data_IF_074207684032
#
_entry.id   IF_074207684032
#
_cell.length_a   1.000
_cell.length_b   1.000
_cell.length_c   1.000
_cell.angle_alpha   90.00
_cell.angle_beta   90.00
_cell.angle_gamma   90.00
#
_symmetry.space_group_name_H-M   'P 1'
#
loop_
_entity.id
_entity.type
_entity.pdbx_description
1 polymer ?
#
# COMPACT_ATOMS: atom_id res chain seq x y z
N UNK A 1 2.75 34.93 -6.79
CA UNK A 1 3.00 33.49 -7.03
C UNK A 1 2.87 33.18 -5.24
N UNK A 2 2.43 33.54 -4.67
CA UNK A 2 1.39 32.80 -3.11
C UNK A 2 0.67 32.56 -3.17
N UNK A 3 -0.47 33.72 -3.97
CA UNK A 3 -2.03 33.35 -4.34
C UNK A 3 -2.21 32.79 -5.49
N UNK A 4 -1.37 32.35 -6.33
CA UNK A 4 -1.88 31.59 -7.86
C UNK A 4 -2.00 30.19 -7.20
N UNK A 5 -0.50 29.29 -6.30
CA UNK A 5 -0.43 28.15 -5.90
C UNK A 5 -1.49 27.81 -4.51
N UNK A 6 -2.22 28.82 -4.01
CA UNK A 6 -3.43 28.05 -3.37
C UNK A 6 -4.66 28.29 -3.81
N UNK A 7 -4.62 28.74 -4.92
CA UNK A 7 -6.14 28.26 -6.09
C UNK A 7 -5.33 26.79 -6.59
N UNK A 8 -5.01 26.93 -6.73
CA UNK A 8 -4.43 25.22 -7.50
C UNK A 8 -4.57 24.37 -6.53
N UNK A 9 -4.09 24.40 -5.24
CA UNK A 9 -4.15 23.75 -4.46
C UNK A 9 -5.67 23.58 -4.08
N UNK A 10 -6.22 24.82 -3.84
CA UNK A 10 -7.91 24.51 -3.66
C UNK A 10 -8.69 23.73 -4.59
N UNK A 11 -8.31 23.93 -5.82
CA UNK A 11 -8.96 23.29 -6.98
C UNK A 11 -8.70 21.82 -7.34
N UNK A 12 -7.41 21.75 -6.97
CA UNK A 12 -6.80 20.26 -6.79
C UNK A 12 -7.65 19.20 -5.75
N UNK A 13 -7.88 20.27 -4.55
CA UNK A 13 -8.56 19.26 -3.46
C UNK A 13 -10.09 19.04 -3.79
N UNK A 14 -10.54 20.60 -4.49
CA UNK A 14 -12.31 20.00 -4.64
C UNK A 14 -12.13 18.89 -5.66
N UNK A 15 -10.82 18.69 -6.61
CA UNK A 15 -10.94 17.94 -7.87
C UNK A 15 -10.61 16.15 -7.30
N UNK A 16 -9.54 16.06 -6.03
CA UNK A 16 -9.20 15.20 -5.79
C UNK A 16 -10.84 14.74 -4.65
N UNK A 17 -11.49 15.18 -3.88
CA UNK A 17 -12.64 14.57 -3.04
C UNK A 17 -14.03 14.41 -4.38
N UNK A 18 -14.02 14.70 -5.62
CA UNK A 18 -15.20 14.49 -6.50
C UNK A 18 -14.57 13.03 -7.05
N UNK A 19 -13.10 12.91 -7.22
CA UNK A 19 -12.25 11.88 -7.92
C UNK A 19 -12.49 10.61 -7.01
N UNK A 20 -12.02 10.98 -6.05
CA UNK A 20 -12.51 9.57 -4.83
C UNK A 20 -13.14 8.87 -4.71
N UNK A 21 -14.71 10.01 -4.50
CA UNK A 21 -15.98 9.43 -4.19
C UNK A 21 -16.60 8.35 -5.93
N UNK A 22 -15.97 9.49 -7.20
CA UNK A 22 -16.23 8.57 -8.40
C UNK A 22 -15.53 7.51 -8.50
N UNK A 23 -14.17 7.33 -8.30
CA UNK A 23 -13.27 5.96 -8.42
C UNK A 23 -13.68 4.98 -7.59
N UNK A 24 -14.19 5.35 -6.30
CA UNK A 24 -14.41 4.77 -5.19
C UNK A 24 -16.22 3.90 -5.43
N UNK A 25 -16.92 4.52 -6.22
CA UNK A 25 -18.24 4.10 -7.24
C UNK A 25 -17.74 2.83 -8.12
N UNK A 26 -17.10 3.62 -9.13
CA UNK A 26 -17.27 2.90 -10.43
C UNK A 26 -15.82 1.58 -10.00
N UNK A 27 -15.04 1.66 -8.98
CA UNK A 27 -13.99 0.45 -8.92
C UNK A 27 -15.34 -0.75 -8.18
N UNK A 28 -16.42 -0.21 -7.34
CA UNK A 28 -17.04 -1.15 -6.60
C UNK A 28 -17.98 -2.06 -7.92
N UNK A 29 -18.19 -1.24 -8.86
CA UNK A 29 -19.45 -1.74 -9.67
C UNK A 29 -18.41 -2.46 -10.67
N UNK A 30 -17.31 -1.87 -11.12
CA UNK A 30 -16.23 -2.63 -12.29
C UNK A 30 -15.48 -3.84 -11.28
N UNK A 31 -15.20 -3.86 -9.80
CA UNK A 31 -14.87 -5.00 -9.84
C UNK A 31 -15.60 -6.04 -8.90
N UNK A 32 -16.72 -5.61 -8.63
CA UNK A 32 -18.25 -6.41 -7.83
C UNK A 32 -19.30 -6.61 -8.49
N UNK A 33 -19.75 -5.92 -9.61
CA UNK A 33 -20.45 -6.19 -10.25
C UNK A 33 -20.25 -6.25 -11.59
N UNK A 34 -18.66 -6.54 -11.87
CA UNK A 34 -18.28 -7.15 -13.07
C UNK A 34 -18.52 -6.46 -14.45
N UNK A 35 -19.56 -4.54 -14.25
CA UNK A 35 -19.80 -3.56 -15.20
C UNK A 35 -18.69 -3.46 -16.00
N UNK A 36 -18.62 -3.82 -17.48
CA UNK A 36 -17.28 -3.61 -18.39
C UNK A 36 -17.77 -1.85 -18.57
N UNK A 37 -19.14 -1.47 -18.71
CA UNK A 37 -18.94 0.34 -18.72
C UNK A 37 -18.33 1.19 -17.53
N UNK A 38 -18.53 0.76 -16.61
CA UNK A 38 -17.99 0.93 -14.96
C UNK A 38 -16.48 0.97 -15.01
N UNK A 39 -15.65 0.15 -15.65
CA UNK A 39 -14.52 -0.12 -16.58
C UNK A 39 -13.81 0.94 -17.08
N UNK A 40 -14.79 1.07 -18.56
CA UNK A 40 -14.36 2.46 -19.35
C UNK A 40 -14.56 3.49 -18.76
N UNK A 41 -15.30 3.79 -17.62
CA UNK A 41 -15.38 5.18 -17.14
C UNK A 41 -14.58 5.44 -16.25
N UNK A 42 -13.51 4.49 -15.36
CA UNK A 42 -12.42 4.32 -14.77
C UNK A 42 -11.18 4.63 -15.63
N UNK A 43 -11.34 4.24 -16.60
CA UNK A 43 -10.08 4.70 -17.88
C UNK A 43 -10.64 5.88 -18.40
N UNK A 44 -11.81 6.29 -18.46
CA UNK A 44 -11.89 8.04 -19.26
C UNK A 44 -11.56 8.82 -18.08
N UNK A 45 -11.74 8.71 -16.61
CA UNK A 45 -11.57 9.72 -15.43
C UNK A 45 -9.95 9.32 -16.02
N UNK A 46 -9.08 8.09 -15.59
CA UNK A 46 -7.62 8.27 -15.54
C UNK A 46 -7.23 8.90 -16.81
N UNK A 47 -7.79 8.65 -18.60
CA UNK A 47 -7.17 9.60 -19.09
C UNK A 47 -7.59 11.52 -18.82
N UNK A 48 -8.74 11.73 -17.93
CA UNK A 48 -8.62 12.87 -17.80
C UNK A 48 -7.75 13.82 -16.63
N UNK A 49 -7.44 12.78 -15.60
CA UNK A 49 -6.82 12.98 -15.14
C UNK A 49 -4.87 12.90 -15.37
N UNK A 50 -4.94 12.33 -16.48
CA UNK A 50 -3.99 12.57 -17.07
C UNK A 50 -3.10 13.65 -18.04
N UNK A 51 -4.66 13.97 -18.15
CA UNK A 51 -4.47 15.38 -19.47
C UNK A 51 -4.02 16.43 -18.07
N UNK A 52 -4.85 16.55 -17.07
CA UNK A 52 -4.43 17.41 -16.20
C UNK A 52 -2.91 17.61 -15.97
N UNK A 53 -2.42 15.89 -15.64
CA UNK A 53 -1.37 16.46 -15.21
C UNK A 53 0.04 16.97 -16.41
N UNK A 54 -0.62 16.45 -17.66
CA UNK A 54 0.47 16.76 -18.63
C UNK A 54 -0.06 18.71 -18.83
N UNK A 55 -0.79 19.28 -18.25
CA UNK A 55 -1.22 20.30 -18.32
C UNK A 55 -0.25 21.20 -17.47
N UNK A 56 -0.04 20.70 -16.23
CA UNK A 56 0.36 21.45 -15.06
C UNK A 56 2.30 21.13 -14.88
N UNK A 57 2.04 20.04 -15.74
CA UNK A 57 3.79 19.38 -15.52
C UNK A 57 5.08 20.27 -15.75
N UNK A 58 4.98 21.66 -16.52
CA UNK A 58 5.84 21.99 -18.24
C UNK A 58 6.64 20.94 -17.89
N UNK A 59 6.75 19.75 -18.03
CA UNK A 59 7.10 18.59 -19.38
C UNK A 59 6.30 17.78 -19.54
N UNK A 60 5.62 17.99 -20.84
CA UNK A 60 4.66 17.45 -21.49
C UNK A 60 5.34 16.24 -22.29
N UNK A 61 6.29 15.93 -22.70
CA UNK A 61 6.81 14.52 -22.99
C UNK A 61 6.91 13.66 -21.83
N UNK A 62 7.44 14.26 -20.74
CA UNK A 62 7.75 13.26 -19.77
C UNK A 62 6.45 12.47 -19.01
N UNK A 63 5.34 13.47 -18.74
CA UNK A 63 4.26 13.73 -18.23
C UNK A 63 3.16 12.34 -19.11
N UNK A 64 3.37 12.53 -20.53
CA UNK A 64 2.81 11.79 -21.79
C UNK A 64 3.29 10.42 -21.26
N UNK A 65 4.51 9.87 -21.05
CA UNK A 65 5.53 8.67 -20.81
C UNK A 65 4.84 8.41 -19.75
N UNK A 66 5.20 9.11 -18.69
CA UNK A 66 4.07 8.13 -17.31
C UNK A 66 2.96 7.78 -17.66
N UNK A 67 1.82 8.72 -18.03
CA UNK A 67 0.50 8.08 -18.10
C UNK A 67 0.10 7.50 -19.25
N UNK A 68 1.17 7.15 -20.02
CA UNK A 68 0.80 5.92 -20.96
C UNK A 68 1.30 4.52 -20.43
N UNK A 69 2.30 4.96 -20.02
CA UNK A 69 3.13 3.83 -19.33
C UNK A 69 1.50 2.97 -18.40
N UNK A 70 1.53 3.73 -17.14
CA UNK A 70 0.57 3.98 -16.00
C UNK A 70 -0.92 3.10 -17.03
N UNK A 71 -0.72 3.56 -18.42
CA UNK A 71 -3.02 2.96 -18.44
C UNK A 71 -2.74 1.75 -19.44
N UNK A 72 -0.97 1.71 -19.78
CA UNK A 72 -1.18 0.58 -21.01
C UNK A 72 -1.09 -0.60 -19.84
N UNK A 73 -0.89 -1.12 -19.14
CA UNK A 73 -1.33 -2.23 -17.84
C UNK A 73 -2.31 -2.59 -17.88
N UNK A 74 -3.56 -1.59 -17.12
CA UNK A 74 -4.98 -2.04 -16.88
C UNK A 74 -5.20 -2.50 -18.59
N UNK A 75 -4.73 -1.92 -19.63
CA UNK A 75 -5.80 -1.69 -20.59
C UNK A 75 -5.44 -3.61 -21.09
N UNK A 76 -4.32 -3.93 -21.09
CA UNK A 76 -3.94 -5.13 -22.00
C UNK A 76 -4.17 -6.12 -20.88
N UNK A 77 -4.62 -5.99 -19.30
CA UNK A 77 -5.12 -6.85 -18.70
C UNK A 77 -6.60 -6.74 -19.08
N UNK A 78 -7.43 -5.84 -19.27
CA UNK A 78 -8.68 -5.53 -19.92
C UNK A 78 -9.14 -6.63 -21.18
N UNK A 79 -7.95 -6.17 -22.45
CA UNK A 79 -8.15 -7.00 -23.28
C UNK A 79 -7.86 -8.30 -23.52
N UNK A 80 -7.40 -8.90 -22.20
CA UNK A 80 -7.37 -10.32 -22.08
C UNK A 80 -8.10 -11.00 -21.11
N UNK A 81 -9.09 -10.17 -20.65
CA UNK A 81 -10.53 -10.90 -20.43
C UNK A 81 -10.32 -10.54 -18.86
N UNK A 82 -9.71 -9.87 -18.03
CA UNK A 82 -9.15 -9.60 -16.57
C UNK A 82 -9.62 -8.76 -15.69
N UNK A 83 -10.84 -8.15 -16.00
CA UNK A 83 -11.67 -6.83 -15.67
C UNK A 83 -11.24 -6.68 -14.28
N UNK A 84 -11.25 -7.60 -13.21
CA UNK A 84 -11.11 -7.61 -12.11
C UNK A 84 -9.59 -7.24 -11.92
N UNK A 85 -8.66 -7.35 -12.20
CA UNK A 85 -7.23 -7.16 -12.04
C UNK A 85 -7.37 -5.61 -12.93
N UNK A 86 -7.75 -5.67 -14.18
CA UNK A 86 -8.01 -4.83 -14.97
C UNK A 86 -8.23 -3.17 -14.19
N UNK A 87 -9.29 -3.16 -13.20
CA UNK A 87 -10.20 -2.48 -12.24
C UNK A 87 -9.01 -2.20 -11.33
N UNK A 88 -8.35 -3.10 -10.35
CA UNK A 88 -7.62 -2.81 -9.57
C UNK A 88 -6.42 -2.02 -9.71
N UNK A 89 -5.63 -2.07 -11.01
CA UNK A 89 -4.94 -1.49 -11.62
C UNK A 89 -4.91 -0.33 -12.32
N UNK A 90 -5.79 -0.09 -12.70
CA UNK A 90 -6.77 1.11 -13.00
C UNK A 90 -6.78 2.06 -12.02
N UNK A 91 -7.49 1.30 -10.82
CA UNK A 91 -7.15 2.27 -9.65
C UNK A 91 -6.04 2.88 -8.92
N UNK A 92 -5.20 1.31 -8.67
CA UNK A 92 -4.04 1.85 -8.15
C UNK A 92 -3.32 2.82 -9.55
N UNK A 93 -3.14 2.67 -10.40
CA UNK A 93 -2.75 3.80 -11.36
C UNK A 93 -2.75 5.15 -11.98
N UNK A 94 -4.35 5.31 -11.59
CA UNK A 94 -5.11 6.87 -11.20
C UNK A 94 -4.28 6.95 -9.63
N UNK A 95 -4.44 6.38 -8.85
CA UNK A 95 -3.73 7.14 -7.21
C UNK A 95 -2.61 7.67 -7.53
N UNK A 96 -1.45 6.95 -8.33
CA UNK A 96 -0.73 6.91 -8.49
C UNK A 96 0.09 8.12 -9.66
N UNK A 97 -0.86 8.70 -10.41
CA UNK A 97 -1.37 10.22 -11.11
C UNK A 97 -1.52 11.20 -10.50
N UNK A 98 -3.18 11.00 -9.47
CA UNK A 98 -3.49 11.96 -8.60
C UNK A 98 -2.29 12.29 -7.79
N UNK A 99 -1.69 11.37 -7.15
CA UNK A 99 -0.33 11.57 -6.20
C UNK A 99 0.70 12.58 -6.83
N UNK A 100 0.55 12.21 -8.41
CA UNK A 100 2.14 13.50 -8.95
C UNK A 100 1.69 14.47 -9.05
N UNK A 101 0.14 14.70 -9.35
CA UNK A 101 0.20 16.15 -9.87
C UNK A 101 0.23 16.70 -8.65
N UNK A 102 -0.37 16.46 -7.04
CA UNK A 102 0.35 16.70 -5.82
C UNK A 102 1.63 17.19 -6.19
N UNK A 103 2.31 16.51 -5.94
CA UNK A 103 4.19 16.68 -5.66
C UNK A 103 4.31 17.77 -7.25
N UNK A 104 3.74 17.95 -8.42
CA UNK A 104 3.80 18.80 -9.33
C UNK A 104 3.56 20.11 -9.26
N UNK A 105 2.62 20.17 -8.33
CA UNK A 105 2.19 21.31 -7.90
C UNK A 105 3.08 22.01 -7.04
N UNK A 106 3.28 21.01 -5.88
CA UNK A 106 4.21 21.56 -4.69
C UNK A 106 5.39 22.02 -4.99
N UNK A 107 5.83 21.07 -6.03
CA UNK A 107 7.56 21.05 -6.23
C UNK A 107 7.59 22.47 -7.19
N UNK A 108 6.41 22.81 -7.71
CA UNK A 108 6.70 23.73 -9.03
C UNK A 108 6.98 23.16 -10.43
N UNK A 109 6.65 21.65 -10.87
CA UNK A 109 6.77 21.09 -12.10
C UNK A 109 6.66 19.46 -11.67
N UNK A 110 6.57 19.00 -12.51
CA UNK A 110 6.63 17.59 -12.52
C UNK A 110 8.27 16.76 -12.92
N UNK A 111 9.24 17.70 -13.61
CA UNK A 111 10.79 17.60 -13.04
C UNK A 111 11.37 17.75 -11.85
N UNK A 112 11.22 18.90 -10.84
CA UNK A 112 11.19 18.91 -9.54
C UNK A 112 10.73 18.04 -8.85
N UNK A 113 9.19 17.68 -9.09
CA UNK A 113 8.67 16.36 -8.24
C UNK A 113 9.25 15.50 -8.59
N UNK A 114 9.70 14.49 -9.83
CA UNK A 114 10.62 13.74 -10.18
C UNK A 114 11.97 13.51 -9.29
N UNK A 115 12.53 14.75 -8.97
CA UNK A 115 14.33 15.16 -8.61
C UNK A 115 13.98 15.32 -6.95
N UNK A 116 13.13 15.36 -6.96
CA UNK A 116 12.26 15.23 -5.14
C UNK A 116 12.38 13.93 -4.55
N UNK A 117 11.24 13.45 -5.47
CA UNK A 117 10.53 11.77 -5.03
C UNK A 117 12.03 10.80 -5.20
N UNK A 118 12.85 10.85 -6.38
CA UNK A 118 14.36 10.15 -6.40
C UNK A 118 15.06 10.37 -4.76
N UNK A 119 15.32 11.20 -4.68
CA UNK A 119 15.73 11.69 -3.55
C UNK A 119 15.32 11.16 -1.93
N UNK A 120 14.05 11.17 -1.70
CA UNK A 120 13.51 10.54 -0.91
C UNK A 120 13.22 8.71 -1.01
N UNK A 121 13.47 8.54 -1.98
CA UNK A 121 13.47 6.83 -2.40
C UNK A 121 14.92 6.35 -2.11
N UNK A 122 16.01 6.86 -2.04
CA UNK A 122 17.31 6.61 -2.20
C UNK A 122 17.96 7.37 -1.47
N UNK A 123 18.11 8.46 -0.66
CA UNK A 123 19.11 9.04 0.01
C UNK A 123 20.11 9.76 -1.03
N UNK A 124 19.80 9.05 -2.45
CA UNK A 124 21.06 9.57 -3.28
C UNK A 124 21.07 10.82 -4.06
N UNK A 125 21.92 12.03 -3.92
CA UNK A 125 21.39 13.33 -4.68
C UNK A 125 20.88 12.96 -5.95
N UNK A 126 20.27 13.59 -6.37
CA UNK A 126 19.47 13.22 -7.28
C UNK A 126 19.65 14.36 -8.46
N UNK A 127 20.61 15.34 -9.30
CA UNK A 127 20.56 16.11 -9.80
C UNK A 127 21.10 16.03 -10.87
N UNK A 128 22.49 14.99 -10.56
CA UNK A 128 23.55 14.59 -11.64
C UNK A 128 22.91 13.65 -12.56
N UNK A 129 21.75 12.88 -12.16
CA UNK A 129 21.16 11.37 -12.59
C UNK A 129 20.59 11.80 -14.02
N UNK A 130 20.76 11.01 -14.94
CA UNK A 130 19.85 11.19 -16.05
C UNK A 130 18.26 11.16 -15.85
N UNK A 131 16.80 11.77 -16.52
CA UNK A 131 15.83 11.70 -16.07
C UNK A 131 15.35 10.20 -16.31
N UNK A 132 15.88 9.10 -17.02
CA UNK A 132 15.82 8.09 -17.16
C UNK A 132 16.08 6.90 -15.84
N UNK A 133 16.77 7.23 -15.17
CA UNK A 133 17.25 6.47 -14.12
C UNK A 133 16.31 6.91 -13.04
N UNK A 134 15.76 7.92 -12.68
CA UNK A 134 15.28 8.68 -11.65
C UNK A 134 13.18 8.76 -11.76
N UNK A 135 13.43 7.76 -13.19
CA UNK A 135 11.53 7.98 -13.35
C UNK A 135 10.91 6.89 -12.58
N UNK A 136 11.70 6.08 -12.95
CA UNK A 136 10.96 4.81 -12.28
C UNK A 136 10.70 4.47 -10.84
N UNK A 137 11.85 4.70 -9.55
CA UNK A 137 12.22 5.10 -8.74
C UNK A 137 11.25 6.24 -7.76
N UNK A 138 11.05 7.14 -8.61
CA UNK A 138 10.36 8.28 -8.02
C UNK A 138 8.85 8.03 -8.57
N UNK A 139 8.78 7.00 -9.45
CA UNK A 139 6.60 6.93 -9.74
C UNK A 139 6.72 5.98 -8.38
N UNK A 140 7.34 4.98 -8.20
CA UNK A 140 7.70 4.12 -7.01
C UNK A 140 7.21 4.77 -5.94
N UNK A 141 8.36 5.44 -5.57
CA UNK A 141 7.91 6.43 -4.24
C UNK A 141 6.77 6.88 -3.90
N UNK A 142 6.13 7.60 -4.98
CA UNK A 142 4.50 8.16 -4.64
C UNK A 142 4.24 6.97 -4.17
N UNK A 143 4.31 5.90 -4.36
CA UNK A 143 3.20 4.34 -3.28
C UNK A 143 3.54 4.74 -1.98
N UNK A 144 4.79 5.21 -1.27
CA UNK A 144 5.51 5.98 0.16
C UNK A 144 4.48 6.79 0.57
N UNK A 145 3.87 7.80 -0.37
CA UNK A 145 3.58 8.87 0.11
C UNK A 145 2.26 8.88 1.09
N UNK A 146 1.65 10.20 1.77
CA UNK A 146 1.03 10.07 2.73
C UNK A 146 0.03 10.30 1.49
N UNK A 147 0.01 11.46 0.87
CA UNK A 147 -0.83 11.02 -0.29
C UNK A 147 -1.36 10.35 -0.68
N UNK A 148 -0.70 9.47 -1.59
CA UNK A 148 -1.31 8.14 -1.89
C UNK A 148 -1.99 7.12 -1.11
N UNK A 149 -1.69 7.50 0.33
CA UNK A 149 -2.38 6.94 0.90
C UNK A 149 -3.96 7.40 1.55
N UNK A 150 -3.81 8.61 1.56
CA UNK A 150 -5.23 9.30 1.89
C UNK A 150 -6.34 9.47 0.44
N UNK A 151 -5.39 9.14 -0.57
CA UNK A 151 -5.83 8.83 -1.80
C UNK A 151 -6.45 7.21 -2.12
N UNK A 152 -6.34 6.46 -1.51
CA UNK A 152 -6.07 5.13 -1.51
C UNK A 152 -7.41 4.65 -0.87
N UNK A 153 -7.31 4.75 0.11
CA UNK A 153 -7.67 4.48 1.53
C UNK A 153 -9.21 4.05 1.63
N UNK A 154 -9.77 5.52 1.01
CA UNK A 154 -11.25 5.90 1.34
C UNK A 154 -11.99 4.58 0.34
N UNK A 155 -11.21 4.47 -1.55
CA UNK A 155 -11.95 3.36 -1.94
C UNK A 155 -11.54 1.91 -1.44
N UNK A 156 -10.82 1.63 -0.83
CA UNK A 156 -10.61 0.12 -0.02
C UNK A 156 -11.66 0.11 1.36
N UNK A 157 -11.80 1.36 2.10
CA UNK A 157 -12.84 1.16 2.95
C UNK A 157 -14.10 1.44 2.43
N UNK A 158 -14.50 2.06 1.18
CA UNK A 158 -16.14 1.84 0.67
C UNK A 158 -16.07 0.01 0.04
N UNK A 159 -15.51 0.20 -0.81
CA UNK A 159 -15.57 -1.30 -1.31
C UNK A 159 -15.23 -2.50 -0.03
N UNK A 160 -14.82 -2.14 0.68
CA UNK A 160 -14.48 -3.32 1.65
C UNK A 160 -16.07 -3.01 2.52
N UNK A 161 -16.57 -2.09 2.92
CA UNK A 161 -17.34 -2.02 3.94
C UNK A 161 -18.85 -2.23 2.94
N UNK A 162 -18.85 -1.88 1.81
CA UNK A 162 -20.10 -2.55 0.73
C UNK A 162 -19.85 -3.80 0.87
N UNK A 163 -18.78 -4.87 0.73
CA UNK A 163 -18.94 -6.16 0.37
C UNK A 163 -18.48 -6.81 1.84
N UNK A 164 -18.66 -6.60 3.01
CA UNK A 164 -18.07 -6.97 4.27
C UNK A 164 -16.96 -7.73 4.54
N UNK A 165 -16.23 -7.33 3.40
CA UNK A 165 -14.66 -7.94 3.40
C UNK A 165 -13.94 -7.31 4.76
N UNK A 166 -14.06 -7.48 5.50
CA UNK A 166 -12.85 -6.67 7.33
C UNK A 166 -11.78 -7.17 6.77
N UNK A 167 -11.57 -8.57 6.42
CA UNK A 167 -9.91 -9.51 6.23
C UNK A 167 -9.09 -8.82 5.43
N UNK A 168 -9.82 -8.34 3.88
CA UNK A 168 -9.34 -7.42 3.05
C UNK A 168 -8.99 -6.14 3.23
N UNK A 169 -9.89 -5.47 4.26
CA UNK A 169 -9.42 -4.04 4.59
C UNK A 169 -8.04 -4.64 5.52
N UNK A 170 -8.27 -5.15 6.42
CA UNK A 170 -7.18 -5.70 7.22
C UNK A 170 -5.76 -5.93 6.90
N UNK A 171 -5.74 -6.42 5.58
CA UNK A 171 -4.04 -7.06 4.83
C UNK A 171 -3.85 -5.31 4.03
N UNK A 172 -5.11 -4.60 3.47
CA UNK A 172 -4.59 -3.03 3.01
C UNK A 172 -4.24 -2.19 4.52
N UNK A 173 -4.27 -2.36 5.33
CA UNK A 173 -4.26 -0.94 6.06
C UNK A 173 -2.93 -1.92 6.80
N UNK A 174 -2.27 -3.02 6.78
CA UNK A 174 -1.20 -3.14 7.08
C UNK A 174 0.05 -2.91 6.09
N UNK A 175 -0.71 -2.85 4.97
CA UNK A 175 0.08 -2.69 3.17
C UNK A 175 0.06 -0.87 3.44
N UNK A 176 -0.56 -0.34 3.81
CA UNK A 176 -0.52 0.81 4.09
C UNK A 176 0.37 1.16 4.79
N UNK A 177 0.49 0.80 5.82
CA UNK A 177 1.47 1.15 7.27
C UNK A 177 2.63 1.28 7.16
N UNK A 178 3.50 1.48 8.13
CA UNK A 178 4.85 1.37 8.37
C UNK A 178 5.79 3.09 7.49
N UNK A 179 6.77 3.06 6.59
CA UNK A 179 6.97 4.38 5.50
C UNK A 179 6.11 4.61 4.80
N UNK A 180 5.06 4.09 4.50
CA UNK A 180 3.64 4.86 3.84
C UNK A 180 3.08 6.08 4.25
N UNK A 181 3.34 5.77 5.71
CA UNK A 181 2.38 6.81 6.18
C UNK A 181 3.66 8.29 6.68
N UNK A 182 5.00 7.95 6.48
CA UNK A 182 5.97 8.61 7.24
C UNK A 182 6.96 9.00 6.53
N UNK A 183 6.68 9.23 4.99
CA UNK A 183 8.01 9.10 3.74
C UNK A 183 7.08 10.87 3.24
N UNK A 184 6.01 11.42 4.04
CA UNK A 184 5.69 12.87 3.56
C UNK A 184 6.18 13.79 4.98
N UNK A 185 5.78 12.87 6.10
CA UNK A 185 5.75 13.55 7.13
C UNK A 185 7.31 14.13 7.67
N UNK A 186 8.29 13.28 7.17
CA UNK A 186 9.90 13.06 7.60
C UNK A 186 10.51 13.96 6.85
N UNK A 187 9.81 14.97 5.20
CA UNK A 187 10.31 15.77 4.12
C UNK A 187 9.30 16.86 4.38
N UNK A 188 8.67 16.82 4.70
CA UNK A 188 7.42 18.61 5.36
C UNK A 188 8.15 19.16 6.37
N UNK A 189 8.24 20.30 6.19
CA UNK A 189 9.01 21.14 6.10
C UNK A 189 9.00 22.15 7.26
N UNK A 190 8.28 21.06 8.60
CA UNK A 190 8.49 21.76 9.71
C UNK A 190 9.28 20.61 10.39
N UNK A 191 10.77 20.82 11.61
CA UNK A 191 11.55 20.42 11.88
C UNK A 191 10.93 19.65 13.18
N UNK A 192 10.86 18.18 12.75
CA UNK A 192 9.70 17.01 14.25
C UNK A 192 10.79 17.14 15.07
N UNK A 193 10.70 16.51 16.30
CA UNK A 193 10.99 16.39 17.18
C UNK A 193 11.54 14.75 17.13
N UNK A 194 11.20 14.00 16.80
CA UNK A 194 11.31 12.38 16.37
C UNK A 194 10.51 12.92 15.01
N UNK A 195 11.38 11.33 14.11
CA UNK A 195 11.82 10.60 13.25
C UNK A 195 10.41 9.96 12.62
N UNK A 196 8.99 10.79 12.04
CA UNK A 196 8.09 10.07 11.69
C UNK A 196 8.26 8.30 11.02
N UNK A 197 9.13 8.00 10.54
CA UNK A 197 9.45 7.06 9.87
C UNK A 197 9.25 5.56 11.22
N UNK A 198 10.00 6.26 12.35
CA UNK A 198 10.39 4.98 13.57
C UNK A 198 9.25 5.11 14.04
N UNK A 199 7.97 6.11 13.87
CA UNK A 199 6.64 6.16 15.14
C UNK A 199 6.18 5.33 13.91
N UNK A 200 5.51 5.23 12.87
CA UNK A 200 4.88 4.41 11.72
C UNK A 200 5.51 3.00 11.93
N UNK A 201 6.84 2.32 11.87
CA UNK A 201 7.28 1.44 12.04
C UNK A 201 6.51 0.38 13.40
N UNK A 202 6.29 1.14 14.27
CA UNK A 202 6.01 0.62 15.77
C UNK A 202 4.42 0.33 15.60
N UNK A 203 4.03 1.20 14.87
CA UNK A 203 2.34 1.22 14.53
C UNK A 203 2.05 0.00 13.35
N UNK A 204 3.28 -0.37 12.21
CA UNK A 204 3.10 -0.89 11.25
C UNK A 204 3.28 -2.66 12.16
N UNK A 205 4.03 -2.80 13.24
CA UNK A 205 4.28 -3.76 14.05
C UNK A 205 3.21 -4.22 15.25
N UNK A 206 2.75 -3.39 15.70
CA UNK A 206 1.61 -3.15 16.43
C UNK A 206 0.05 -4.15 15.41
N UNK A 207 -0.34 -2.99 14.47
CA UNK A 207 -1.43 -3.83 13.47
C UNK A 207 -0.81 -5.20 12.53
N UNK A 208 0.24 -5.16 12.83
CA UNK A 208 1.22 -6.82 11.82
C UNK A 208 0.41 -7.86 13.64
N UNK A 209 1.22 -7.46 14.45
CA UNK A 209 0.51 -8.40 15.64
C UNK A 209 -0.51 -8.76 15.62
N UNK A 210 -1.81 -7.88 15.84
CA UNK A 210 -3.15 -7.71 15.96
C UNK A 210 -3.81 -8.53 14.78
N UNK A 211 -3.37 -8.24 13.40
CA UNK A 211 -3.68 -9.11 12.44
C UNK A 211 -3.49 -10.32 12.58
N UNK A 212 -2.33 -11.21 12.71
CA UNK A 212 -1.45 -11.82 13.33
C UNK A 212 -2.62 -12.70 13.86
N UNK A 213 -3.05 -12.04 15.35
CA UNK A 213 -3.99 -13.05 16.20
C UNK A 213 -5.33 -13.56 16.01
N UNK A 214 -6.23 -12.26 14.92
CA UNK A 214 -7.14 -12.18 14.42
C UNK A 214 -7.22 -13.26 13.48
N UNK A 215 -6.37 -13.21 12.29
CA UNK A 215 -6.00 -14.12 11.34
C UNK A 215 -5.71 -15.45 11.45
N UNK A 216 -5.19 -16.04 12.82
CA UNK A 216 -4.52 -17.01 13.15
C UNK A 216 -5.90 -17.92 13.68
N UNK A 217 -6.72 -16.92 14.80
CA UNK A 217 -7.88 -17.62 15.32
C UNK A 217 -8.95 -17.62 14.71
N UNK A 218 -9.22 -16.88 13.45
CA UNK A 218 -10.31 -17.36 12.81
C UNK A 218 -9.94 -18.33 11.81
N UNK A 219 -8.70 -18.74 11.62
CA UNK A 219 -8.39 -19.57 10.86
C UNK A 219 -8.57 -21.05 11.44
N UNK A 220 -8.07 -20.89 12.78
CA UNK A 220 -8.24 -22.39 13.85
C UNK A 220 -9.78 -22.33 13.62
N UNK A 221 -10.71 -21.46 13.65
CA UNK A 221 -12.09 -21.65 14.50
C UNK A 221 -12.55 -22.06 12.64
N UNK A 222 -12.02 -21.86 11.63
CA UNK A 222 -12.46 -22.55 10.18
C UNK A 222 -13.61 -21.49 10.03
N UNK A 223 -12.64 -20.33 10.01
CA UNK A 223 -14.01 -19.09 9.56
C UNK A 223 -13.42 -17.83 8.38
N UNK A 224 -12.05 -18.63 7.92
CA UNK A 224 -11.50 -17.98 7.21
C UNK A 224 -10.52 -18.81 6.41
N UNK A 225 -10.82 -19.38 4.86
CA UNK A 225 -10.24 -20.61 4.12
C UNK A 225 -8.65 -20.10 4.39
N UNK A 226 -7.87 -21.55 3.95
CA UNK A 226 -6.56 -21.22 3.55
C UNK A 226 -5.64 -20.45 2.85
N UNK A 227 -6.72 -19.62 1.32
CA UNK A 227 -6.31 -18.81 0.83
C UNK A 227 -6.48 -17.45 1.26
N UNK A 228 -7.05 -17.05 1.69
CA UNK A 228 -7.28 -15.82 2.92
C UNK A 228 -5.75 -15.33 3.66
N UNK A 229 -5.55 -16.69 4.44
CA UNK A 229 -4.71 -17.06 5.38
C UNK A 229 -3.37 -16.97 4.73
N UNK A 230 -3.66 -17.92 3.53
CA UNK A 230 -1.85 -17.63 2.85
C UNK A 230 -1.49 -15.95 2.16
N UNK A 231 -2.45 -15.38 1.84
CA UNK A 231 -2.51 -14.21 1.61
C UNK A 231 -1.91 -13.13 2.70
N UNK A 232 -2.81 -13.09 3.55
CA UNK A 232 -1.99 -12.57 4.84
C UNK A 232 -0.59 -13.02 5.13
N UNK A 233 -0.12 -13.92 4.96
CA UNK A 233 0.78 -14.23 5.25
C UNK A 233 1.78 -14.19 4.36
N UNK A 234 1.82 -14.15 2.83
CA UNK A 234 2.69 -13.50 1.67
C UNK A 234 2.98 -11.83 1.85
N UNK A 235 1.82 -11.16 2.26
CA UNK A 235 1.72 -9.97 2.29
C UNK A 235 2.42 -9.24 3.54
N UNK A 236 1.84 -9.79 4.56
CA UNK A 236 2.96 -9.80 6.17
C UNK A 236 4.73 -10.08 6.01
N UNK A 237 5.00 -11.44 4.96
CA UNK A 237 5.87 -11.44 4.80
C UNK A 237 7.18 -10.24 3.82
N UNK A 238 6.59 -10.61 2.99
CA UNK A 238 6.88 -9.49 2.16
C UNK A 238 7.09 -8.17 2.72
N UNK A 239 5.84 -7.53 3.42
CA UNK A 239 5.89 -6.24 4.08
C UNK A 239 7.13 -5.67 5.02
N UNK A 240 7.30 -6.92 5.88
CA UNK A 240 8.30 -7.34 6.87
C UNK A 240 9.77 -7.36 6.59
N UNK A 241 10.11 -7.76 5.45
CA UNK A 241 11.15 -8.01 4.93
C UNK A 241 11.62 -6.77 4.23
N UNK A 242 11.03 -6.15 3.49
CA UNK A 242 11.25 -4.94 2.76
C UNK A 242 11.15 -3.83 3.85
N UNK A 243 10.63 -3.49 5.16
CA UNK A 243 10.97 -2.56 6.20
C UNK A 243 12.32 -3.20 6.69
N UNK A 244 12.53 -4.86 7.14
CA UNK A 244 14.00 -4.54 7.29
C UNK A 244 14.88 -4.20 6.34
N UNK A 245 15.04 -4.41 5.34
CA UNK A 245 15.57 -3.57 4.31
C UNK A 245 16.32 -2.49 4.32
N UNK A 246 14.54 -1.71 4.28
CA UNK A 246 14.92 0.02 4.61
C UNK A 246 15.84 0.53 5.75
N UNK A 247 14.74 -0.81 6.51
CA UNK A 247 15.79 0.04 8.05
C UNK A 247 17.21 -0.18 8.23
N UNK A 248 17.80 -1.06 7.59
CA UNK A 248 19.62 -1.28 7.37
C UNK A 248 19.84 -0.37 6.27
N UNK A 249 19.03 0.15 4.97
CA UNK A 249 19.91 0.75 3.51
C UNK A 249 19.12 2.30 3.37
N UNK A 250 17.96 2.29 4.35
CA UNK A 250 17.35 4.02 3.82
C UNK A 250 17.15 4.01 2.33
N UNK A 251 16.69 2.57 1.80
CA UNK A 251 16.13 2.76 -0.01
C UNK A 251 14.54 1.75 0.61
N UNK A 252 13.56 2.91 -0.42
CA UNK A 252 12.44 2.66 0.44
C UNK A 252 11.82 1.83 -0.78
N UNK A 253 12.48 1.83 -2.11
CA UNK A 253 12.01 1.06 -3.30
C UNK A 253 11.34 -0.29 -3.25
N UNK A 254 12.09 -1.11 -2.75
CA UNK A 254 11.49 -2.34 -2.14
C UNK A 254 10.34 -1.69 -1.57
N UNK A 255 10.20 -1.31 -0.49
CA UNK A 255 8.81 -0.96 0.42
C UNK A 255 7.70 -0.67 -0.48
N UNK A 256 7.62 0.12 -1.28
CA UNK A 256 6.77 0.60 -2.62
C UNK A 256 6.30 -0.39 -3.27
N UNK A 257 7.10 -1.20 -3.90
CA UNK A 257 6.65 -2.34 -4.42
C UNK A 257 5.81 -3.80 -3.48
N UNK A 258 6.65 -4.08 -2.08
CA UNK A 258 5.75 -4.95 -1.60
C UNK A 258 4.12 -3.99 -1.00
N UNK A 259 4.19 -3.18 -0.82
CA UNK A 259 3.10 -2.20 -0.66
C UNK A 259 1.91 -2.18 -1.51
N UNK A 260 2.76 -2.20 -3.44
CA UNK A 260 1.86 -2.16 -4.47
C UNK A 260 1.03 -3.82 -4.52
N UNK A 261 2.12 -4.93 -4.12
CA UNK A 261 1.76 -6.03 -4.32
C UNK A 261 0.60 -6.65 -3.34
N UNK A 262 0.90 -6.06 -1.34
CA UNK A 262 -0.34 -5.97 -0.88
C UNK A 262 -1.82 -5.57 -1.06
N UNK A 263 -1.84 -4.04 -1.65
CA UNK A 263 -3.10 -3.94 -2.18
C UNK A 263 -3.02 -4.28 -3.21
N UNK A 264 -2.78 -5.07 -4.37
CA UNK A 264 -3.61 -5.87 -5.17
C UNK A 264 -3.63 -7.13 -4.27
N UNK A 265 -2.87 -7.98 -3.85
CA UNK A 265 -3.30 -9.07 -3.17
C UNK A 265 -4.66 -8.68 -2.08
N UNK A 266 -4.68 -7.41 -1.57
CA UNK A 266 -6.06 -7.16 -0.79
C UNK A 266 -7.27 -6.91 -1.88
N UNK A 267 -7.29 -6.36 -2.56
CA UNK A 267 -8.37 -5.79 -3.79
C UNK A 267 -9.15 -7.17 -4.24
N UNK A 268 -7.51 -7.71 -4.38
CA UNK A 268 -8.19 -9.16 -5.16
C UNK A 268 -8.70 -10.04 -4.38
N UNK A 269 -8.54 -9.90 -3.05
CA UNK A 269 -9.52 -10.91 -1.88
C UNK A 269 -10.82 -10.24 -2.15
N UNK A 270 -11.16 -9.06 -2.05
CA UNK A 270 -12.16 -8.32 -2.44
C UNK A 270 -13.30 -8.34 -3.27
N UNK A 271 -12.63 -9.35 -4.35
CA UNK A 271 -13.44 -9.98 -5.67
C UNK A 271 -13.44 -11.43 -5.72
N UNK A 272 -13.74 -11.83 -4.49
CA UNK A 272 -13.81 -13.01 -4.09
C UNK A 272 -14.48 -13.68 -3.15
N UNK A 273 -15.87 -13.56 -2.91
CA UNK A 273 -16.64 -14.33 -1.55
C UNK A 273 -15.53 -15.01 -0.93
N UNK A 274 -15.51 -15.01 0.44
CA UNK A 274 -14.88 -15.70 1.49
C UNK A 274 -15.77 -16.77 1.38
N UNK A 275 -15.16 -18.31 1.25
CA UNK A 275 -15.79 -19.55 0.65
C UNK A 275 -15.02 -20.51 2.70
N UNK A 276 -15.79 -20.22 3.13
CA UNK A 276 -15.47 -21.47 4.03
C UNK A 276 -15.44 -22.84 3.95
N UNK A 277 -14.23 -23.45 3.12
CA UNK A 277 -13.98 -24.74 3.07
C UNK A 277 -13.75 -25.10 4.70
N UNK A 278 -14.44 -25.88 5.26
CA UNK A 278 -13.93 -26.98 6.37
C UNK A 278 -12.65 -27.80 6.18
N UNK A 279 -11.55 -27.37 6.41
CA UNK A 279 -10.78 -28.70 6.26
C UNK A 279 -9.59 -28.43 7.69
N UNK A 280 -8.56 -29.73 7.45
CA UNK A 280 -7.86 -29.57 8.93
C UNK A 280 -7.11 -28.24 8.85
N UNK A 281 -7.07 -27.68 10.26
CA UNK A 281 -6.01 -26.51 10.07
C UNK A 281 -4.71 -27.14 10.40
N UNK A 282 -4.13 -26.23 9.04
CA UNK A 282 -2.53 -26.12 8.75
C UNK A 282 -1.70 -25.75 9.81
N UNK A 283 -1.28 -26.57 10.75
CA UNK A 283 -0.49 -26.57 12.16
C UNK A 283 0.44 -25.76 12.32
N UNK A 284 1.68 -26.08 10.82
CA UNK A 284 2.98 -25.30 10.20
C UNK A 284 2.35 -24.11 9.52
N UNK A 285 1.29 -23.92 9.13
CA UNK A 285 1.12 -22.51 8.35
C UNK A 285 0.45 -21.36 9.68
N UNK A 286 -0.07 -21.88 10.66
CA UNK A 286 -0.09 -20.64 11.96
C UNK A 286 0.76 -20.98 12.67
N UNK A 287 1.96 -21.90 12.77
CA UNK A 287 3.40 -21.33 12.94
C UNK A 287 3.94 -20.26 12.47
N UNK A 288 3.90 -20.39 11.03
CA UNK A 288 4.83 -19.62 9.85
C UNK A 288 4.62 -18.25 9.59
N UNK A 289 3.05 -18.05 10.40
CA UNK A 289 2.60 -16.51 10.34
C UNK A 289 3.05 -15.83 11.39
N UNK A 290 3.70 -16.26 12.45
CA UNK A 290 4.45 -15.50 13.40
C UNK A 290 5.61 -15.23 12.42
N UNK A 291 6.40 -15.62 11.80
CA UNK A 291 7.35 -14.96 11.47
C UNK A 291 8.03 -13.64 10.71
N UNK A 292 6.77 -13.43 10.67
CA UNK A 292 6.87 -11.15 9.77
C UNK A 292 6.82 -10.65 10.94
N UNK A 293 6.77 -11.09 12.19
CA UNK A 293 6.76 -10.15 13.39
C UNK A 293 7.84 -10.50 14.26
N UNK A 294 8.96 -11.38 13.59
CA UNK A 294 10.43 -11.15 14.05
C UNK A 294 11.12 -10.19 13.05
N UNK A 295 10.88 -9.89 11.58
CA UNK A 295 11.01 -9.03 10.96
C UNK A 295 11.15 -7.74 10.99
N UNK A 296 9.76 -7.24 11.30
CA UNK A 296 8.66 -6.10 12.36
C UNK A 296 9.65 -5.46 13.22
N UNK A 297 9.91 -6.91 14.24
CA UNK A 297 10.81 -6.33 15.82
C UNK A 297 11.89 -6.02 15.82
N UNK A 298 12.19 -6.84 14.50
CA UNK A 298 14.15 -6.20 13.89
C UNK A 298 14.39 -4.91 13.60
N UNK A 299 13.23 -4.18 12.86
CA UNK A 299 13.29 -3.41 12.00
C UNK A 299 13.44 -2.28 13.12
N UNK A 300 11.99 -2.52 13.39
CA UNK A 300 11.94 -1.10 14.91
C UNK A 300 12.72 -0.88 15.84
N UNK A 301 13.75 -2.27 16.32
CA UNK A 301 14.93 -1.91 16.91
C UNK A 301 15.80 -1.28 16.15
N UNK A 302 16.28 -1.43 14.62
CA UNK A 302 16.82 -1.13 14.34
C UNK A 302 16.52 0.71 13.78
N UNK A 303 15.54 1.24 13.92
CA UNK A 303 15.41 2.14 13.18
C UNK A 303 15.18 3.44 14.78
N UNK A 304 15.24 2.72 16.12
CA UNK A 304 15.34 3.10 17.06
C UNK A 304 16.97 2.93 17.96
N UNK A 305 17.95 2.71 16.95
CA UNK A 305 18.97 2.62 17.27
C UNK A 305 19.37 1.39 18.73
N UNK A 306 18.70 0.99 18.77
CA UNK A 306 18.73 -0.02 19.87
C UNK A 306 19.58 -1.88 19.65
N UNK A 307 20.31 -1.78 19.18
CA UNK A 307 20.77 -2.70 18.67
C UNK A 307 20.76 -4.11 19.93
N UNK A 308 21.16 -3.69 21.13
CA UNK A 308 21.07 -4.81 22.13
C UNK A 308 19.75 -5.18 22.16
N UNK A 309 18.97 -4.64 22.07
CA UNK A 309 17.29 -4.69 21.94
C UNK A 309 16.56 -5.43 20.86
N UNK A 310 17.43 -5.41 20.02
CA UNK A 310 16.92 -6.18 18.67
C UNK A 310 16.32 -7.58 18.58
N UNK A 311 16.83 -8.62 19.75
CA UNK A 311 16.69 -9.84 19.96
C UNK A 311 15.13 -9.44 20.42
N UNK A 312 14.91 -9.06 21.80
CA UNK A 312 13.58 -8.56 22.63
C UNK A 312 12.55 -8.28 21.85
N UNK A 313 13.25 -7.40 20.67
CA UNK A 313 11.73 -6.37 20.54
C UNK A 313 11.43 -7.34 19.08
N UNK A 314 11.90 -8.55 18.92
CA UNK A 314 11.81 -9.24 17.75
C UNK A 314 10.98 -10.76 18.58
N UNK A 315 11.44 -10.94 19.36
CA UNK A 315 11.14 -12.68 19.56
C UNK A 315 9.69 -12.09 20.71
N UNK A 316 9.29 -11.09 21.62
CA UNK A 316 8.37 -10.61 22.16
C UNK A 316 6.93 -10.76 21.06
N UNK A 317 7.14 -10.05 19.77
CA UNK A 317 5.75 -10.25 19.18
C UNK A 317 5.50 -11.62 18.15
N UNK A 318 6.90 -12.47 18.35
CA UNK A 318 7.16 -13.69 17.86
C UNK A 318 6.29 -14.44 18.64
N UNK A 319 6.57 -14.22 19.89
CA UNK A 319 5.71 -15.41 21.02
C UNK A 319 4.21 -15.38 21.11
N UNK A 320 3.94 -13.53 20.75
CA UNK A 320 2.54 -13.57 20.95
C UNK A 320 1.86 -13.63 19.61
N UNK A 321 2.75 -13.82 18.95
CA UNK A 321 2.26 -14.36 17.38
C UNK A 321 1.98 -16.10 17.11
N UNK A 322 2.71 -16.88 18.44
CA UNK A 322 2.48 -17.98 18.32
C UNK A 322 1.32 -18.11 19.61
N UNK A 323 0.93 -17.45 20.23
CA UNK A 323 -0.24 -17.61 21.29
C UNK A 323 -1.57 -18.55 20.44
N UNK A 324 -2.15 -18.53 19.48
CA UNK A 324 -2.58 -19.31 18.29
C UNK A 324 -2.58 -20.69 18.34
N UNK A 325 -1.41 -21.25 18.62
CA UNK A 325 -0.62 -22.60 18.49
C UNK A 325 -1.13 -23.36 19.67
N UNK A 326 -0.81 -22.60 20.97
CA UNK A 326 -1.43 -23.18 21.98
C UNK A 326 -2.36 -23.14 22.47
N UNK A 327 -3.53 -22.17 22.03
CA UNK A 327 -5.26 -22.35 21.71
C UNK A 327 -5.37 -23.75 21.30
N UNK A 328 -4.92 -23.82 19.98
CA UNK A 328 -4.99 -25.35 19.59
C UNK A 328 -4.71 -26.66 20.19
N UNK A 329 -3.45 -26.18 20.70
CA UNK A 329 -3.00 -27.63 21.70
C UNK A 329 -4.06 -27.64 22.91
N UNK A 330 -4.48 -26.34 23.27
CA UNK A 330 -4.88 -26.65 24.90
C UNK A 330 -6.31 -27.17 24.36
N UNK A 331 -7.42 -26.48 23.39
CA UNK A 331 -8.46 -27.06 23.16
C UNK A 331 -8.90 -28.40 22.57
N UNK A 332 -7.50 -28.99 22.16
CA UNK A 332 -7.79 -30.40 21.66
C UNK A 332 -7.40 -31.32 23.15
N UNK A 333 -6.87 -30.90 23.86
CA UNK A 333 -6.31 -31.40 25.39
C UNK A 333 -7.50 -31.78 26.11
N UNK A 334 -8.14 -30.30 26.13
CA UNK A 334 -9.88 -30.42 26.57
C UNK A 334 -10.87 -31.17 26.16
N UNK A 335 -10.65 -31.82 24.92
CA UNK A 335 -11.49 -32.36 24.27
C UNK A 335 -11.78 -33.86 24.31
N UNK A 336 -10.38 -34.21 24.40
CA UNK A 336 -9.88 -35.61 24.78
C UNK A 336 -9.88 -36.36 26.43
#
# INVERSE_FOLDING_TARGET
>A
MGGEIHQLVEIYLFYIATMTVLISYLLYLSLIKREEKAYLFLEVSFIMTGIFLIFISNSVLVSLLITVYLWLIPRLLHSSGKIALASITSTISHEIIMSLIYYAIVRGGLLNALYSLYFYATDIPSFSLSLYSIIVPSVLEIVNSFMFFLMILPEIIFVCAKTRNYYALGISLLALSGPNIASEMTHSILPLQEDPIKQASLLALLISVVLQLTFSVQYIKNKIDTYYFSSFLIASSLLSISELYYSITLNEVPYAITTLVGLFVSLLLIAKPVQVNVRTVGLPLVLASALPNLFWGASVALFYNLYQFVFPFSVLPFVLGMSPFFYVKFNNLTKN
#
